data_IF_819095863456
#
_entry.id   IF_819095863456
#
_cell.length_a   1.000
_cell.length_b   1.000
_cell.length_c   1.000
_cell.angle_alpha   90.00
_cell.angle_beta   90.00
_cell.angle_gamma   90.00
#
_symmetry.space_group_name_H-M   'P 1'
#
loop_
_entity.id
_entity.type
_entity.pdbx_description
1 polymer ?
#
# COMPACT_ATOMS: atom_id res chain seq x y z
N UNK A 1 1.21 -4.42 -23.34
CA UNK A 1 0.71 -4.45 -22.00
C UNK A 1 0.01 -2.70 -22.29
N UNK A 2 -1.05 -2.86 -21.43
CA UNK A 2 -1.57 -1.35 -21.96
C UNK A 2 -0.40 -0.37 -21.14
N UNK A 3 -0.33 1.26 -21.42
CA UNK A 3 0.45 1.66 -20.73
C UNK A 3 -0.41 2.25 -19.60
N UNK A 4 0.16 2.34 -18.12
CA UNK A 4 -0.54 3.00 -17.28
C UNK A 4 -0.78 4.40 -17.08
N UNK A 5 -1.60 5.26 -17.14
CA UNK A 5 -1.82 6.47 -17.26
C UNK A 5 -1.88 7.15 -16.36
N UNK A 6 -1.13 8.32 -16.11
CA UNK A 6 -0.74 9.17 -14.61
C UNK A 6 -2.13 9.27 -13.72
N UNK A 7 -2.34 9.38 -12.59
CA UNK A 7 -3.55 9.38 -11.82
C UNK A 7 -4.46 8.51 -11.68
N UNK A 8 -4.28 7.18 -12.46
CA UNK A 8 -5.25 5.94 -12.39
C UNK A 8 -4.01 4.25 -12.38
N UNK A 9 -4.79 3.57 -10.96
CA UNK A 9 -4.07 2.51 -11.04
C UNK A 9 -4.68 1.55 -11.72
N UNK A 10 -4.16 0.48 -12.35
CA UNK A 10 -4.89 -0.89 -13.01
C UNK A 10 -4.63 -1.59 -11.75
N UNK A 11 -5.51 -2.48 -11.91
CA UNK A 11 -5.89 -3.65 -10.94
C UNK A 11 -6.00 -5.07 -11.95
N UNK A 12 -5.05 -5.98 -11.73
CA UNK A 12 -5.46 -7.23 -12.19
C UNK A 12 -4.96 -8.77 -11.02
N UNK A 13 -5.41 -9.10 -11.56
CA UNK A 13 -5.42 -10.73 -10.91
C UNK A 13 -4.70 -11.59 -11.58
N UNK A 14 -3.49 -11.71 -11.11
CA UNK A 14 -2.37 -12.67 -11.86
C UNK A 14 -2.80 -14.19 -11.81
N UNK A 15 -3.31 -14.31 -10.86
CA UNK A 15 -3.23 -15.93 -10.59
C UNK A 15 -4.32 -16.14 -8.96
N UNK A 16 -4.88 -17.00 -8.59
CA UNK A 16 -5.98 -17.37 -7.47
C UNK A 16 -6.18 -16.83 -6.52
N UNK A 17 -4.61 -16.38 -5.94
CA UNK A 17 -4.63 -15.94 -4.83
C UNK A 17 -3.80 -14.56 -5.11
N UNK A 18 -3.51 -13.69 -6.13
CA UNK A 18 -2.60 -12.56 -6.42
C UNK A 18 -3.70 -11.26 -6.70
N UNK A 19 -3.37 -10.15 -6.57
CA UNK A 19 -3.89 -8.89 -7.03
C UNK A 19 -2.84 -8.22 -6.97
N UNK A 20 -2.95 -7.78 -8.46
CA UNK A 20 -1.12 -6.80 -9.08
C UNK A 20 -2.16 -5.36 -9.22
N UNK A 21 -1.20 -4.30 -8.67
CA UNK A 21 -1.60 -2.91 -8.73
C UNK A 21 -0.28 -2.70 -9.52
N UNK A 22 -0.62 -1.67 -10.11
CA UNK A 22 0.38 -0.87 -10.67
C UNK A 22 -0.30 0.38 -11.39
N UNK A 23 0.72 1.77 -10.75
CA UNK A 23 0.59 3.25 -10.90
C UNK A 23 1.77 3.41 -11.59
N UNK A 24 1.16 4.52 -12.03
CA UNK A 24 2.23 5.63 -12.50
C UNK A 24 1.89 7.08 -11.70
N UNK A 25 3.72 7.40 -10.71
CA UNK A 25 3.71 8.45 -10.23
C UNK A 25 4.66 10.14 -10.95
N UNK A 26 3.77 11.01 -11.13
CA UNK A 26 4.46 12.33 -11.49
C UNK A 26 5.68 12.79 -10.62
N UNK A 27 6.55 11.81 -9.48
CA UNK A 27 7.83 12.03 -8.84
C UNK A 27 8.11 11.11 -9.16
N UNK A 28 10.10 11.50 -8.42
CA UNK A 28 11.12 10.45 -8.57
C UNK A 28 10.74 9.68 -7.47
N UNK A 29 11.50 8.20 -7.94
CA UNK A 29 11.43 7.59 -6.96
C UNK A 29 11.84 7.38 -5.43
N UNK A 30 12.98 8.34 -5.20
CA UNK A 30 13.47 8.31 -3.72
C UNK A 30 11.80 9.25 -3.12
N UNK A 31 11.74 10.17 -3.69
CA UNK A 31 9.76 10.73 -3.05
C UNK A 31 9.06 10.18 -2.70
N UNK A 32 8.53 9.07 -3.93
CA UNK A 32 7.54 7.86 -3.88
C UNK A 32 7.77 7.59 -2.23
N UNK A 33 9.48 7.06 -2.46
CA UNK A 33 9.57 6.12 -1.19
C UNK A 33 9.47 6.55 -0.16
N UNK A 34 10.18 7.53 0.35
CA UNK A 34 9.95 8.54 1.19
C UNK A 34 8.30 9.08 1.99
N UNK A 35 7.76 9.09 0.97
CA UNK A 35 5.99 9.29 1.07
C UNK A 35 5.69 7.99 1.71
N UNK A 36 6.09 6.47 0.78
CA UNK A 36 5.86 5.59 1.59
C UNK A 36 6.07 4.85 3.13
N UNK A 37 7.01 5.23 3.20
CA UNK A 37 8.14 4.50 4.61
C UNK A 37 8.55 5.45 5.71
N UNK A 38 7.85 6.94 5.79
CA UNK A 38 7.71 7.79 6.71
C UNK A 38 6.47 8.07 7.18
N UNK A 39 6.59 7.88 8.56
CA UNK A 39 5.44 7.92 9.31
C UNK A 39 4.26 8.66 8.98
N UNK A 40 5.32 10.38 9.46
CA UNK A 40 4.16 11.59 9.19
C UNK A 40 3.78 11.82 7.66
N UNK A 41 4.15 11.33 6.75
CA UNK A 41 3.99 11.68 5.71
C UNK A 41 2.89 10.38 4.98
N UNK A 42 2.78 9.13 5.34
CA UNK A 42 2.14 7.84 5.82
C UNK A 42 0.22 8.45 6.15
N UNK A 43 0.79 8.95 6.94
CA UNK A 43 -0.66 9.55 7.92
C UNK A 43 -1.59 11.04 6.72
N UNK A 44 -0.86 11.24 6.03
CA UNK A 44 -1.33 11.98 4.38
C UNK A 44 -2.18 11.73 3.56
N UNK A 45 -1.90 10.23 3.05
CA UNK A 45 -2.20 9.90 2.41
C UNK A 45 -3.06 8.43 2.45
N UNK A 46 -2.61 7.09 3.66
CA UNK A 46 -3.33 6.24 3.85
C UNK A 46 -4.61 5.79 4.14
N UNK A 47 -5.27 6.87 4.59
CA UNK A 47 -6.24 7.48 5.03
C UNK A 47 -7.13 7.13 4.30
N UNK A 48 -6.95 7.33 2.76
CA UNK A 48 -8.16 7.42 1.55
C UNK A 48 -9.46 8.48 1.48
N UNK A 49 -9.27 9.72 2.27
CA UNK A 49 -10.03 10.35 2.70
C UNK A 49 -11.38 9.79 3.34
N UNK A 50 -11.51 8.75 4.09
CA UNK A 50 -12.15 7.59 4.58
C UNK A 50 -12.16 7.75 6.14
N UNK A 51 -11.12 8.82 6.66
CA UNK A 51 -11.11 8.87 8.47
C UNK A 51 -10.01 9.54 8.53
N UNK A 52 -9.31 9.10 9.90
CA UNK A 52 -8.54 9.82 10.34
C UNK A 52 -7.05 8.98 11.06
N UNK A 53 -6.08 8.58 11.07
CA UNK A 53 -5.04 8.44 11.03
C UNK A 53 -4.78 8.49 12.52
N UNK A 54 -4.80 7.26 13.58
CA UNK A 54 -5.02 7.49 14.87
C UNK A 54 -3.22 7.01 15.43
N UNK A 55 -3.10 5.92 14.35
CA UNK A 55 -1.50 5.24 14.55
C UNK A 55 -1.08 5.33 13.61
N UNK A 56 0.05 5.50 13.66
CA UNK A 56 1.28 4.92 12.47
C UNK A 56 2.39 4.80 12.71
N UNK A 57 3.10 3.63 12.71
CA UNK A 57 4.54 3.01 13.60
C UNK A 57 5.07 2.64 12.35
N UNK A 58 6.56 2.54 12.24
CA UNK A 58 7.28 2.09 11.15
C UNK A 58 8.77 1.94 11.78
N UNK A 59 8.83 0.89 12.26
CA UNK A 59 10.27 0.61 12.12
C UNK A 59 11.11 -0.20 11.01
N UNK A 60 11.46 0.68 10.22
CA UNK A 60 12.42 0.51 8.98
C UNK A 60 13.42 -0.97 9.08
N UNK A 61 13.42 -1.73 9.08
CA UNK A 61 14.50 -2.66 8.94
C UNK A 61 14.06 -4.21 8.55
N UNK A 62 14.52 -4.75 8.21
CA UNK A 62 14.53 -6.05 7.64
C UNK A 62 13.40 -7.18 9.61
N UNK A 63 13.07 -7.24 10.02
CA UNK A 63 12.04 -7.96 10.71
C UNK A 63 11.44 -6.96 11.63
N UNK A 64 11.97 -5.81 11.31
CA UNK A 64 10.68 -4.64 12.05
C UNK A 64 9.63 -4.67 11.51
N UNK A 65 8.61 -4.05 12.21
CA UNK A 65 7.30 -4.09 12.81
C UNK A 65 6.59 -2.69 12.19
N UNK A 66 5.30 -2.73 11.06
CA UNK A 66 4.93 -1.91 10.70
C UNK A 66 3.60 -1.81 11.64
N UNK A 67 2.49 -0.27 11.76
CA UNK A 67 1.19 -0.79 11.98
C UNK A 67 0.42 0.70 11.87
N UNK A 68 -0.48 0.52 11.04
CA UNK A 68 -1.79 1.75 10.55
C UNK A 68 -3.06 1.46 11.31
N UNK A 69 -3.31 2.53 11.83
CA UNK A 69 -4.88 2.40 12.65
C UNK A 69 -5.35 3.73 11.87
N UNK A 70 -6.49 3.74 11.68
CA UNK A 70 -7.36 4.73 11.07
C UNK A 70 -8.76 4.88 12.21
N UNK A 71 -9.36 5.63 12.23
CA UNK A 71 -10.88 5.59 12.31
C UNK A 71 -11.76 6.24 11.38
N UNK A 72 -12.47 5.76 10.79
CA UNK A 72 -13.11 6.16 9.53
C UNK A 72 -14.37 6.58 10.03
N UNK A 73 -14.37 7.19 9.13
CA UNK A 73 -16.12 8.37 9.18
C UNK A 73 -16.92 6.92 9.63
N UNK A 74 -17.98 7.64 10.57
CA UNK A 74 -18.69 6.59 11.69
C UNK A 74 -18.39 5.87 12.94
N UNK A 75 -17.01 5.92 12.83
CA UNK A 75 -15.85 5.37 14.17
C UNK A 75 -15.63 4.41 13.97
N UNK A 76 -15.99 3.22 13.16
CA UNK A 76 -14.89 2.06 13.09
C UNK A 76 -13.59 2.40 13.03
N UNK A 77 -13.11 1.49 13.83
CA UNK A 77 -11.43 1.72 14.00
C UNK A 77 -10.96 0.51 12.93
N UNK A 78 -9.95 0.85 12.34
CA UNK A 78 -9.59 -0.41 10.86
C UNK A 78 -8.38 -0.57 11.23
N UNK A 79 -7.10 -1.54 11.82
CA UNK A 79 -5.84 -1.92 11.97
C UNK A 79 -5.62 -2.50 10.61
N UNK A 80 -4.10 -2.26 10.68
CA UNK A 80 -3.40 -3.13 9.28
C UNK A 80 -1.88 -3.00 10.55
N UNK A 81 -1.35 -4.69 10.27
CA UNK A 81 -0.08 -4.70 11.22
C UNK A 81 0.87 -5.38 10.07
N UNK A 82 2.12 -5.08 10.33
CA UNK A 82 2.98 -6.24 9.39
C UNK A 82 4.81 -6.08 9.86
N UNK A 83 5.37 -6.87 9.64
CA UNK A 83 6.80 -7.07 9.48
C UNK A 83 7.26 -7.03 8.15
N UNK A 84 8.62 -6.67 8.00
CA UNK A 84 9.36 -6.09 6.89
C UNK A 84 10.23 -7.38 6.54
N UNK A 85 10.18 -7.91 5.54
CA UNK A 85 10.93 -9.70 5.51
C UNK A 85 12.60 -8.63 3.94
N UNK A 86 11.87 -7.93 3.40
CA UNK A 86 12.96 -7.40 2.58
C UNK A 86 13.19 -5.81 1.91
N UNK A 87 14.44 -5.08 2.40
CA UNK A 87 14.38 -3.63 2.15
C UNK A 87 15.18 -2.82 1.40
N UNK A 88 14.80 -2.59 -0.10
CA UNK A 88 16.05 -2.42 -0.97
C UNK A 88 15.62 -0.42 -0.95
N UNK A 89 16.17 0.20 -0.41
CA UNK A 89 16.20 1.66 -0.90
C UNK A 89 15.22 2.10 -1.97
N UNK A 90 14.51 2.83 -2.28
CA UNK A 90 13.52 2.90 -3.20
C UNK A 90 13.68 2.44 -4.35
N UNK A 91 13.75 1.50 -4.07
CA UNK A 91 13.42 0.02 -5.16
C UNK A 91 12.43 -0.74 -4.97
N UNK A 92 12.74 -1.41 -3.76
CA UNK A 92 11.80 -2.68 -3.04
C UNK A 92 11.59 -2.84 -1.98
N UNK A 93 10.32 -3.26 -1.63
CA UNK A 93 9.91 -2.96 -0.30
C UNK A 93 8.91 -4.60 0.10
N UNK A 94 9.11 -5.24 0.81
CA UNK A 94 8.60 -6.60 0.92
C UNK A 94 8.14 -6.59 2.21
N UNK A 95 6.23 -6.68 2.92
CA UNK A 95 6.38 -6.93 3.67
C UNK A 95 5.10 -8.06 4.49
N UNK A 96 4.70 -8.33 5.22
CA UNK A 96 3.69 -9.12 5.33
C UNK A 96 2.47 -7.76 5.29
N UNK A 97 1.15 -8.32 5.36
CA UNK A 97 -0.10 -7.68 5.96
C UNK A 97 -0.98 -8.23 6.48
N UNK A 98 -1.34 -7.79 7.48
CA UNK A 98 -2.64 -8.54 8.43
C UNK A 98 -3.73 -7.82 8.71
N UNK A 99 -4.96 -7.78 8.39
CA UNK A 99 -5.70 -7.22 8.40
C UNK A 99 -6.26 -7.28 10.17
N UNK A 100 -6.76 -6.61 11.24
CA UNK A 100 -6.58 -6.73 12.32
C UNK A 100 -8.02 -7.20 12.93
N UNK A 101 -9.04 -6.80 11.95
CA UNK A 101 -10.54 -7.23 12.17
C UNK A 101 -11.48 -7.94 11.81
N UNK A 102 -10.63 -8.95 11.76
CA UNK A 102 -11.03 -10.64 11.51
C UNK A 102 -10.46 -11.78 13.10
N UNK A 103 -11.02 -12.64 13.05
CA UNK A 103 -10.96 -13.52 13.53
C UNK A 103 -9.33 -14.47 12.66
N UNK A 104 -9.06 -15.00 13.62
CA UNK A 104 -7.29 -15.68 13.38
C UNK A 104 -6.83 -14.70 12.39
N UNK A 105 -6.66 -13.20 12.69
CA UNK A 105 -5.74 -12.58 11.43
C UNK A 105 -4.93 -13.05 10.95
N UNK A 106 -3.08 -13.59 12.10
CA UNK A 106 -1.97 -13.95 11.73
C UNK A 106 -2.24 -14.36 10.40
N UNK A 107 -3.28 -16.11 10.69
CA UNK A 107 -3.20 -16.82 9.63
C UNK A 107 -3.34 -16.62 8.01
N UNK A 108 -4.02 -15.24 8.24
CA UNK A 108 -4.62 -14.86 6.90
C UNK A 108 -3.73 -14.11 6.05
N UNK A 109 -2.46 -13.22 7.01
CA UNK A 109 -1.59 -12.22 6.47
C UNK A 109 -1.18 -12.98 5.10
N UNK A 110 -1.40 -11.49 4.19
CA UNK A 110 -0.74 -11.11 3.09
C UNK A 110 0.88 -10.61 2.78
N UNK A 111 1.72 -11.19 1.37
CA UNK A 111 2.40 -10.73 1.93
C UNK A 111 2.23 -9.27 0.11
N UNK A 112 2.91 -8.24 0.72
CA UNK A 112 2.99 -6.82 -0.24
C UNK A 112 4.66 -7.18 -0.85
N UNK A 113 4.28 -7.12 -1.79
CA UNK A 113 5.66 -7.13 -2.63
C UNK A 113 5.62 -5.80 -3.44
N UNK A 114 6.26 -4.55 -3.06
CA UNK A 114 6.23 -2.84 -3.57
C UNK A 114 7.65 -3.06 -4.47
N UNK A 115 7.54 -2.33 -6.10
CA UNK A 115 8.58 -2.70 -6.75
C UNK A 115 8.48 -1.10 -7.11
N UNK A 116 9.47 -0.27 -6.88
CA UNK A 116 9.14 1.09 -8.22
C UNK A 116 10.48 1.33 -9.18
N UNK A 117 9.99 1.61 -10.27
CA UNK A 117 10.71 1.69 -11.32
C UNK A 117 10.90 3.15 -11.79
N UNK A 118 11.58 4.04 -11.88
CA UNK A 118 11.92 5.16 -12.99
C UNK A 118 11.95 4.85 -14.03
N UNK A 119 10.75 6.05 -14.78
CA UNK A 119 11.35 6.26 -16.01
C UNK A 119 11.29 7.55 -16.27
N UNK A 120 12.56 8.22 -16.77
CA UNK A 120 12.75 9.87 -16.74
C UNK A 120 12.53 10.42 -15.12
N UNK A 121 11.56 11.59 -15.11
CA UNK A 121 11.52 11.92 -13.79
C UNK A 121 9.94 11.16 -13.03
N UNK A 122 9.99 10.23 -13.47
CA UNK A 122 8.70 9.50 -13.21
C UNK A 122 8.78 8.23 -12.81
N UNK A 123 8.00 7.32 -11.58
CA UNK A 123 7.97 6.33 -10.96
C UNK A 123 6.82 5.48 -11.34
N UNK A 124 7.50 4.24 -11.89
CA UNK A 124 5.99 3.07 -12.31
C UNK A 124 6.06 2.83 -10.39
N UNK A 125 5.22 2.26 -9.90
CA UNK A 125 4.83 1.86 -8.70
C UNK A 125 4.19 0.61 -8.81
N UNK A 126 4.61 -0.87 -8.04
CA UNK A 126 3.91 -2.06 -9.12
C UNK A 126 3.67 -2.45 -7.09
N UNK A 127 2.62 -3.40 -6.98
CA UNK A 127 2.46 -3.81 -5.29
C UNK A 127 1.46 -4.93 -5.97
N UNK A 128 2.42 -6.26 -5.56
CA UNK A 128 2.15 -7.69 -5.67
C UNK A 128 1.54 -7.79 -4.55
N UNK A 129 0.23 -8.04 -4.47
CA UNK A 129 -0.22 -9.26 -2.57
C UNK A 129 -0.48 -10.27 -3.33
N UNK A 130 -0.10 -11.25 -1.97
CA UNK A 130 0.09 -12.30 -2.44
C UNK A 130 -1.18 -13.23 -0.95
N UNK A 131 -2.04 -12.98 -1.58
CA UNK A 131 -2.83 -14.22 0.08
C UNK A 131 -2.62 -15.29 0.11
N UNK A 132 -2.74 -15.94 1.20
CA UNK A 132 -2.58 -17.78 1.10
C UNK A 132 -3.37 -18.23 0.78
N UNK A 133 -4.88 -17.98 0.49
CA UNK A 133 -5.85 -18.64 -0.16
C UNK A 133 -7.01 -17.69 -1.08
N UNK A 134 -7.35 -18.75 -2.33
CA UNK A 134 -7.91 -18.08 -3.16
C UNK A 134 -9.69 -16.75 -1.83
N UNK A 135 -9.81 -17.69 -1.32
CA UNK A 135 -11.17 -16.81 -0.47
C UNK A 135 -10.59 -15.45 0.41
N UNK A 136 -9.16 -15.54 0.75
CA UNK A 136 -8.68 -14.18 1.06
C UNK A 136 -8.25 -13.20 -0.18
N UNK A 137 -8.31 -13.64 -1.09
CA UNK A 137 -7.91 -12.82 -2.20
C UNK A 137 -9.44 -12.28 -2.77
N UNK A 138 -10.06 -13.23 -2.82
CA UNK A 138 -11.36 -12.74 -3.10
C UNK A 138 -12.50 -11.53 -2.09
N UNK A 139 -11.71 -12.12 -0.69
CA UNK A 139 -12.58 -11.16 0.07
C UNK A 139 -12.11 -9.76 0.23
N UNK A 140 -10.58 -10.07 -0.36
CA UNK A 140 -9.51 -8.90 -0.25
C UNK A 140 -10.32 -7.49 -1.71
N UNK A 141 -10.22 -7.82 -2.98
CA UNK A 141 -10.91 -7.76 -3.89
C UNK A 141 -12.16 -7.10 -3.90
N UNK A 142 -13.08 -7.89 -2.99
CA UNK A 142 -14.41 -7.62 -3.28
C UNK A 142 -15.12 -6.62 -2.27
N UNK A 143 -14.03 -6.63 -1.26
CA UNK A 143 -14.37 -5.44 -0.15
C UNK A 143 -14.66 -3.95 -0.31
N UNK A 144 -13.93 -3.18 -1.69
CA UNK A 144 -14.27 -2.10 -2.20
C UNK A 144 -12.72 -1.28 -2.15
N UNK A 145 -11.47 -2.01 -2.24
CA UNK A 145 -10.53 -1.81 -1.72
C UNK A 145 -10.64 -1.03 -2.86
N UNK A 146 -10.80 -1.29 -4.50
CA UNK A 146 -10.09 -0.61 -5.10
C UNK A 146 -10.51 0.93 -5.57
N UNK A 147 -11.37 1.57 -5.01
CA UNK A 147 -11.92 2.93 -4.56
C UNK A 147 -11.02 3.52 -3.29
N UNK A 148 -10.45 3.14 -2.35
CA UNK A 148 -10.09 3.06 -1.64
C UNK A 148 -8.21 3.28 -1.92
N UNK A 149 -8.09 2.34 -2.37
CA UNK A 149 -6.59 2.22 -3.45
C UNK A 149 -6.31 3.79 -4.26
N UNK A 150 -7.68 3.93 -4.76
CA UNK A 150 -7.30 4.72 -5.82
C UNK A 150 -7.30 6.02 -5.79
N UNK A 151 -8.07 6.60 -4.38
CA UNK A 151 -8.30 7.52 -3.48
C UNK A 151 -6.75 7.78 -2.85
N UNK A 152 -6.25 6.66 -2.29
CA UNK A 152 -4.92 6.82 -1.66
C UNK A 152 -3.71 7.12 -2.18
N UNK A 153 -3.76 6.41 -3.82
CA UNK A 153 -2.31 7.01 -4.21
C UNK A 153 -2.64 7.79 -4.99
N UNK A 154 -3.54 8.77 -5.27
CA UNK A 154 -3.77 10.21 -5.41
C UNK A 154 -3.42 11.32 -4.18
N UNK A 155 -3.21 10.43 -3.48
CA UNK A 155 -3.24 11.53 -1.97
C UNK A 155 -1.70 11.20 -2.17
N UNK A 156 -1.11 10.08 -2.33
CA UNK A 156 0.28 9.71 -2.16
C UNK A 156 1.26 10.57 -3.37
N UNK A 157 0.28 10.93 -4.65
CA UNK A 157 1.23 11.29 -5.70
C UNK A 157 0.87 12.99 -5.28
N UNK A 158 0.10 13.64 -4.48
CA UNK A 158 -0.02 14.63 -4.12
C UNK A 158 1.48 15.43 -2.58
N UNK A 159 1.43 14.14 -1.85
CA UNK A 159 2.55 14.43 -0.82
C UNK A 159 3.75 13.81 -1.32
N UNK A 160 3.89 13.33 -2.26
CA UNK A 160 5.09 12.94 -3.21
C UNK A 160 5.67 13.87 -3.82
N UNK A 161 5.30 14.63 -4.71
CA UNK A 161 5.27 15.44 -5.69
C UNK A 161 5.64 17.06 -5.09
N UNK A 162 4.50 17.25 -3.40
CA UNK A 162 5.41 18.27 -2.27
C UNK A 162 6.57 18.57 -2.04
N UNK A 163 7.27 17.22 -2.12
CA UNK A 163 8.52 16.98 -1.09
C UNK A 163 9.57 17.66 -2.38
N UNK A 164 9.25 17.99 -3.55
CA UNK A 164 10.44 18.67 -4.35
C UNK A 164 11.14 19.94 -4.17
#
# INVERSE_FOLDING_TARGET
MAAVSSGTATVTLPTDEQILITREFDAPKHLVWRAWTTPELVKRWWHAKRGAMVACEIDLRVGGMWRYVMVADGGLEVGFHGEYREIVPSERLVSTEVYEGIPDAEEHAAIDILTLTEVGERTILTILVEHPTKEGRDAHINSGMEAGMQDAMDLLEQVASSLR
#
